data_IF_624853483570
#
_entry.id   IF_624853483570
#
_cell.length_a   1.000
_cell.length_b   1.000
_cell.length_c   1.000
_cell.angle_alpha   90.00
_cell.angle_beta   90.00
_cell.angle_gamma   90.00
#
_symmetry.space_group_name_H-M   'P 1'
#
loop_
_entity.id
_entity.type
_entity.pdbx_description
1 polymer ?
#
# COMPACT_ATOMS: atom_id res chain seq x y z
N UNK A 1 -6.15 2.66 -8.02
CA UNK A 1 -5.14 2.23 -7.94
C UNK A 1 -5.02 3.30 -6.13
N UNK A 2 -5.88 3.71 -5.88
CA UNK A 2 -5.98 4.75 -4.88
C UNK A 2 -6.51 3.96 -3.47
N UNK A 3 -7.16 2.75 -3.30
CA UNK A 3 -8.06 2.07 -2.23
C UNK A 3 -6.47 1.31 -1.45
N UNK A 4 -5.58 1.02 -1.79
CA UNK A 4 -4.70 0.15 -1.31
C UNK A 4 -3.50 0.94 -0.74
N UNK A 5 -3.43 2.22 -0.82
CA UNK A 5 -2.67 3.48 -0.47
C UNK A 5 -3.07 3.34 1.04
N UNK A 6 -3.90 3.47 1.44
CA UNK A 6 -4.48 3.88 2.72
C UNK A 6 -4.11 2.71 3.69
N UNK A 7 -4.39 1.71 3.63
CA UNK A 7 -4.60 0.24 4.39
C UNK A 7 -3.01 -0.15 4.33
N UNK A 8 -1.84 0.48 3.47
CA UNK A 8 -0.31 0.35 3.58
C UNK A 8 0.06 1.43 4.16
N UNK A 9 -0.32 2.88 4.31
CA UNK A 9 0.03 3.70 5.13
C UNK A 9 -0.56 3.56 6.70
N UNK A 10 -1.63 3.35 6.86
CA UNK A 10 -2.31 2.45 8.47
C UNK A 10 -1.53 1.12 8.82
N UNK A 11 -1.14 0.45 8.17
CA UNK A 11 -0.49 -0.75 8.86
C UNK A 11 1.15 -0.03 9.24
N UNK A 12 1.50 0.65 8.39
CA UNK A 12 3.09 1.21 8.44
C UNK A 12 2.99 2.07 10.04
N UNK A 13 1.70 2.88 10.12
CA UNK A 13 1.37 3.51 11.25
C UNK A 13 1.62 2.60 12.53
N UNK A 14 0.99 1.81 12.39
CA UNK A 14 0.41 0.68 13.58
C UNK A 14 2.34 -0.05 13.71
N UNK A 15 3.14 -0.45 12.11
CA UNK A 15 4.03 -0.92 12.71
C UNK A 15 5.23 0.09 13.22
N UNK A 16 5.08 1.40 12.90
CA UNK A 16 6.19 2.08 13.54
C UNK A 16 5.80 2.60 14.98
N UNK A 17 4.42 2.17 15.23
CA UNK A 17 4.11 2.82 16.78
C UNK A 17 4.66 1.09 17.54
N UNK A 18 3.98 0.07 17.30
CA UNK A 18 4.89 -0.77 17.88
C UNK A 18 6.09 -1.54 17.74
N UNK A 19 6.86 -0.58 17.24
CA UNK A 19 9.11 -0.57 16.61
C UNK A 19 9.34 0.63 17.96
N UNK A 20 8.42 1.19 18.51
CA UNK A 20 9.04 2.63 19.21
C UNK A 20 8.45 1.70 20.93
N UNK A 21 7.47 1.51 20.85
CA UNK A 21 6.75 0.89 21.91
C UNK A 21 6.99 -0.28 22.46
N UNK A 22 7.22 -1.35 21.73
CA UNK A 22 7.16 -2.51 21.70
C UNK A 22 8.65 -3.31 20.68
N UNK A 23 9.75 -3.03 20.39
CA UNK A 23 10.29 -3.61 19.85
C UNK A 23 11.07 -4.54 19.70
N UNK A 24 10.60 -5.40 21.06
CA UNK A 24 10.65 -6.79 21.10
C UNK A 24 9.92 -7.50 20.45
N UNK A 25 8.65 -7.31 19.95
CA UNK A 25 7.66 -7.69 18.54
C UNK A 25 8.82 -8.42 17.97
N UNK A 26 8.88 -7.40 17.28
CA UNK A 26 9.77 -7.47 15.82
C UNK A 26 10.99 -8.31 15.98
N UNK A 27 12.12 -7.87 17.07
CA UNK A 27 12.89 -8.54 17.35
C UNK A 27 13.10 -10.08 17.39
N UNK A 28 11.96 -10.51 17.94
CA UNK A 28 11.33 -11.86 18.20
C UNK A 28 10.72 -12.78 16.88
N UNK A 29 10.49 -11.98 15.99
CA UNK A 29 9.98 -12.36 14.42
C UNK A 29 8.05 -12.24 14.91
N UNK A 30 7.83 -12.01 15.59
CA UNK A 30 6.45 -11.99 16.47
C UNK A 30 5.21 -11.45 15.45
N UNK A 31 6.01 -9.88 15.05
CA UNK A 31 5.26 -9.02 14.21
C UNK A 31 4.96 -9.79 12.84
N UNK A 32 3.98 -9.84 12.47
CA UNK A 32 3.76 -10.34 10.72
C UNK A 32 2.49 -9.32 10.18
N UNK A 33 2.86 -9.09 8.58
CA UNK A 33 1.71 -8.33 7.84
C UNK A 33 0.85 -9.67 7.27
N UNK A 34 -0.57 -9.70 7.48
CA UNK A 34 -0.99 -10.63 7.33
C UNK A 34 -2.06 -9.60 5.63
N UNK A 35 -1.34 -10.16 4.35
CA UNK A 35 -1.77 -9.70 3.26
C UNK A 35 -3.20 -10.60 2.96
N UNK A 36 -4.31 -9.49 2.06
CA UNK A 36 -5.71 -9.82 2.22
C UNK A 36 -5.31 -10.30 0.31
N UNK A 37 -6.50 -11.20 -0.02
CA UNK A 37 -6.24 -11.50 -1.50
C UNK A 37 -6.93 -10.43 -2.18
N UNK A 38 -5.99 -10.20 -3.48
CA UNK A 38 -6.20 -9.17 -4.25
C UNK A 38 -7.91 -8.85 -5.18
N UNK A 39 -7.81 -10.49 -4.93
CA UNK A 39 -8.52 -11.34 -6.51
C UNK A 39 -8.93 -12.44 -5.68
N UNK A 40 -10.35 -12.47 -6.35
CA UNK A 40 -11.53 -13.69 -5.89
C UNK A 40 -12.06 -14.32 -6.74
N UNK A 41 -11.99 -16.28 -7.56
CA UNK A 41 -12.89 -15.75 -8.33
C UNK A 41 -13.20 -17.12 -7.62
N UNK A 42 -14.73 -17.00 -7.91
CA UNK A 42 -16.22 -17.45 -7.33
C UNK A 42 -16.39 -18.56 -8.66
N UNK A 43 -16.63 -20.11 -9.02
CA UNK A 43 -17.48 -20.44 -9.45
C UNK A 43 -18.78 -20.93 -8.78
N UNK A 44 -19.08 -20.58 -7.97
CA UNK A 44 -20.55 -21.45 -7.30
C UNK A 44 -19.81 -22.67 -6.60
N UNK A 45 -19.16 -23.40 -6.49
CA UNK A 45 -18.77 -24.15 -5.92
C UNK A 45 -17.61 -24.09 -4.99
N UNK A 46 -16.61 -22.96 -5.84
CA UNK A 46 -14.82 -23.17 -4.84
C UNK A 46 -14.53 -22.02 -5.23
N UNK A 47 -13.66 -21.30 -4.75
CA UNK A 47 -13.16 -20.12 -4.43
C UNK A 47 -11.91 -20.05 -4.76
N UNK A 48 -10.85 -19.23 -5.44
CA UNK A 48 -9.91 -19.11 -5.57
C UNK A 48 -9.17 -18.12 -5.55
N UNK A 49 -8.57 -17.87 -4.40
CA UNK A 49 -7.63 -16.70 -3.97
C UNK A 49 -6.42 -16.60 -4.80
N UNK A 50 -6.25 -14.66 -5.11
CA UNK A 50 -4.98 -14.57 -5.77
C UNK A 50 -4.63 -12.78 -4.90
N UNK A 51 -2.99 -12.61 -4.64
CA UNK A 51 -2.31 -12.12 -3.72
C UNK A 51 -1.89 -10.72 -4.54
N UNK A 52 -1.91 -11.43 -5.63
CA UNK A 52 -1.38 -10.17 -6.27
C UNK A 52 -1.96 -10.27 -8.20
N UNK A 53 -1.54 -9.17 -8.75
CA UNK A 53 -2.04 -9.10 -10.14
C UNK A 53 -1.56 -10.09 -11.07
N UNK A 54 -0.04 -10.10 -10.91
CA UNK A 54 0.53 -11.35 -11.47
C UNK A 54 0.11 -12.48 -11.46
N UNK A 55 -0.43 -13.31 -10.24
CA UNK A 55 -0.80 -14.46 -10.32
C UNK A 55 -2.23 -14.26 -10.53
N UNK A 56 -3.24 -13.37 -10.83
CA UNK A 56 -4.12 -13.78 -11.49
C UNK A 56 -4.36 -13.40 -12.64
N UNK A 57 -3.43 -12.83 -13.51
CA UNK A 57 -3.45 -12.65 -15.05
C UNK A 57 -2.82 -14.18 -15.48
N UNK A 58 -1.83 -14.49 -14.73
CA UNK A 58 -1.25 -15.77 -15.11
C UNK A 58 -1.99 -17.26 -14.91
N UNK A 59 -3.22 -17.06 -14.02
CA UNK A 59 -4.50 -17.89 -13.95
C UNK A 59 -5.29 -17.75 -14.92
N UNK A 60 -6.04 -16.51 -15.30
CA UNK A 60 -7.28 -15.98 -15.29
C UNK A 60 -7.37 -16.18 -16.92
N UNK A 61 -6.86 -17.22 -17.55
CA UNK A 61 -6.84 -18.18 -19.09
C UNK A 61 -7.62 -19.37 -18.26
N UNK A 62 -7.22 -19.55 -17.51
CA UNK A 62 -7.70 -21.15 -16.84
C UNK A 62 -9.06 -21.58 -15.50
N UNK A 63 -9.27 -20.01 -15.17
CA UNK A 63 -10.01 -20.11 -14.22
C UNK A 63 -11.50 -19.28 -14.80
N UNK A 64 -12.72 -20.24 -14.74
CA UNK A 64 -13.74 -19.76 -14.68
C UNK A 64 -14.51 -19.59 -13.31
N UNK A 65 -15.56 -17.98 -13.71
CA UNK A 65 -16.00 -18.12 -12.66
C UNK A 65 -16.25 -16.34 -12.49
N UNK A 66 -17.17 -15.98 -11.76
CA UNK A 66 -17.56 -14.60 -10.63
C UNK A 66 -16.38 -14.12 -10.71
N UNK A 67 -15.70 -12.89 -10.77
CA UNK A 67 -14.34 -11.95 -10.35
C UNK A 67 -14.45 -11.09 -9.93
N UNK A 68 -14.41 -11.46 -8.50
CA UNK A 68 -14.09 -9.94 -7.36
C UNK A 68 -12.67 -9.42 -7.23
N UNK A 69 -12.78 -8.14 -7.38
CA UNK A 69 -11.38 -7.47 -7.08
C UNK A 69 -11.62 -6.74 -6.06
N UNK A 70 -10.62 -7.44 -4.86
CA UNK A 70 -11.37 -6.85 -3.36
C UNK A 70 -9.83 -5.35 -2.99
N UNK A 71 -10.99 -4.32 -2.39
CA UNK A 71 -10.34 -3.17 -2.40
C UNK A 71 -9.93 -2.74 -1.14
N UNK A 72 -9.86 -3.65 0.01
CA UNK A 72 -9.75 -3.44 1.39
C UNK A 72 -10.78 -4.72 2.07
N UNK A 73 -10.34 -4.87 3.52
CA UNK A 73 -10.97 -5.93 4.20
C UNK A 73 -12.67 -5.47 4.55
N UNK A 74 -13.08 -4.43 3.88
CA UNK A 74 -14.69 -4.05 3.93
C UNK A 74 -15.11 -4.39 2.71
N UNK A 75 -14.71 -5.55 1.50
CA UNK A 75 -15.07 -5.82 0.47
C UNK A 75 -15.35 -7.23 0.64
N UNK A 76 -14.47 -7.92 1.96
CA UNK A 76 -14.21 -9.21 1.54
C UNK A 76 -15.97 -9.93 2.88
N UNK A 77 -16.16 -10.65 1.73
CA UNK A 77 -17.71 -11.30 2.70
C UNK A 77 -16.80 -12.28 4.12
N UNK A 78 -17.81 -12.07 5.21
CA UNK A 78 -17.04 -12.85 6.09
C UNK A 78 -16.05 -14.18 6.58
N UNK A 79 -17.30 -15.26 5.70
CA UNK A 79 -16.86 -16.09 5.32
C UNK A 79 -15.30 -16.59 4.45
N UNK A 80 -15.28 -15.17 3.90
CA UNK A 80 -14.16 -15.07 2.56
C UNK A 80 -12.64 -14.58 3.34
N UNK A 81 -12.70 -13.84 4.57
CA UNK A 81 -12.15 -12.88 5.31
C UNK A 81 -11.98 -14.17 6.41
N UNK A 82 -12.66 -14.81 7.19
CA UNK A 82 -12.32 -16.03 7.87
C UNK A 82 -11.27 -16.95 7.19
N UNK A 83 -11.83 -17.09 5.58
CA UNK A 83 -10.74 -18.08 5.07
C UNK A 83 -9.11 -17.52 4.98
N UNK A 84 -8.99 -16.54 4.53
CA UNK A 84 -8.11 -15.59 3.84
C UNK A 84 -6.66 -15.34 5.50
N UNK A 85 -7.66 -15.16 6.45
CA UNK A 85 -6.84 -14.71 7.97
C UNK A 85 -6.57 -16.23 8.40
N UNK A 86 -7.28 -17.23 8.29
CA UNK A 86 -7.34 -18.32 9.78
C UNK A 86 -6.90 -19.37 9.17
N UNK A 87 -7.09 -19.32 7.46
CA UNK A 87 -6.77 -21.18 7.36
C UNK A 87 -5.49 -21.07 6.60
N UNK A 88 -4.39 -21.78 7.28
CA UNK A 88 -3.20 -22.09 6.81
C UNK A 88 -3.26 -22.39 5.36
N UNK A 89 -3.56 -22.58 4.54
CA UNK A 89 -3.83 -23.15 2.95
C UNK A 89 -3.70 -21.89 2.20
N UNK A 90 -4.68 -21.14 2.58
CA UNK A 90 -5.08 -19.61 2.01
C UNK A 90 -4.38 -18.52 2.68
N UNK A 91 -3.84 -18.37 3.82
CA UNK A 91 -3.10 -17.46 4.29
C UNK A 91 -1.79 -16.96 3.92
N UNK A 92 -1.14 -15.45 3.57
CA UNK A 92 -0.25 -15.35 3.39
C UNK A 92 0.16 -14.29 4.51
N UNK A 93 1.38 -14.65 5.06
CA UNK A 93 1.72 -13.65 6.47
C UNK A 93 3.17 -12.94 5.25
N UNK A 94 3.55 -11.99 5.42
CA UNK A 94 5.03 -11.62 5.93
C UNK A 94 5.34 -11.21 7.06
N UNK A 95 6.32 -12.12 7.95
CA UNK A 95 7.33 -11.66 9.16
C UNK A 95 7.91 -10.33 9.15
N UNK A 96 8.25 -9.66 9.91
CA UNK A 96 8.74 -8.24 10.04
C UNK A 96 10.15 -8.58 10.19
N UNK A 97 10.99 -8.19 9.37
CA UNK A 97 12.82 -8.87 9.96
C UNK A 97 13.26 -7.09 10.71
N UNK A 98 13.73 -7.44 11.95
CA UNK A 98 14.51 -6.51 12.77
C UNK A 98 15.88 -6.11 11.78
N UNK A 99 16.01 -4.94 11.50
CA UNK A 99 17.40 -4.56 11.18
C UNK A 99 17.79 -3.28 11.82
N UNK A 100 18.88 -2.78 11.87
CA UNK A 100 19.16 -1.21 12.34
C UNK A 100 18.86 -0.27 11.46
N UNK A 101 19.27 -0.53 10.14
CA UNK A 101 19.07 -0.35 8.95
C UNK A 101 17.42 0.25 8.64
N UNK A 102 16.31 -1.44 8.91
CA UNK A 102 15.27 -0.98 8.39
C UNK A 102 14.81 -0.51 9.53
N UNK A 103 14.52 -0.19 10.97
CA UNK A 103 14.23 0.55 12.15
C UNK A 103 14.60 2.20 11.73
N UNK A 104 16.27 2.30 10.85
CA UNK A 104 16.42 3.75 10.38
C UNK A 104 15.23 4.47 9.65
N UNK A 105 15.31 3.26 8.66
CA UNK A 105 13.93 3.51 7.48
C UNK A 105 12.80 3.64 7.86
N UNK A 106 12.62 3.27 8.72
CA UNK A 106 10.99 3.40 9.23
C UNK A 106 10.91 4.70 10.03
N UNK A 107 11.76 4.94 11.05
CA UNK A 107 11.66 6.27 11.62
C UNK A 107 12.05 8.16 10.77
N UNK A 108 12.83 7.03 9.70
CA UNK A 108 13.06 8.74 8.49
C UNK A 108 11.61 8.56 7.83
N UNK A 109 10.64 7.72 7.68
CA UNK A 109 9.59 8.06 6.48
C UNK A 109 7.95 8.00 7.55
N UNK A 110 8.51 8.10 8.81
CA UNK A 110 6.89 7.99 9.72
C UNK A 110 7.40 8.88 10.88
N UNK A 111 8.35 9.04 11.17
CA UNK A 111 8.79 10.40 12.37
C UNK A 111 8.44 11.50 12.15
N UNK A 112 8.22 12.30 13.09
CA UNK A 112 7.69 13.90 12.88
C UNK A 112 8.86 14.84 12.08
N UNK A 113 9.95 14.39 11.85
CA UNK A 113 10.91 15.23 11.38
C UNK A 113 10.68 14.83 9.62
N UNK A 114 10.47 15.80 9.23
CA UNK A 114 9.82 16.02 7.31
C UNK A 114 11.29 15.91 6.67
N UNK A 115 12.22 16.37 6.85
CA UNK A 115 13.63 16.43 6.32
C UNK A 115 14.33 14.74 5.95
N UNK A 116 14.44 14.31 6.55
CA UNK A 116 15.03 13.19 5.85
C UNK A 116 13.89 12.12 5.15
N UNK A 117 12.34 12.03 5.39
CA UNK A 117 11.58 11.48 4.60
C UNK A 117 11.87 12.52 2.97
N UNK A 118 11.74 13.92 2.98
CA UNK A 118 11.73 14.43 1.69
C UNK A 118 12.92 14.34 0.91
N UNK A 119 14.27 13.66 1.31
CA UNK A 119 15.92 13.37 0.95
C UNK A 119 15.26 12.05 0.78
N UNK A 120 14.95 11.05 1.60
CA UNK A 120 14.56 9.80 0.70
C UNK A 120 13.56 9.78 -0.37
N UNK A 121 13.09 10.82 -0.48
CA UNK A 121 11.85 10.39 -1.50
C UNK A 121 12.76 10.92 -2.74
N UNK A 122 12.92 12.26 -2.51
CA UNK A 122 14.01 12.76 -3.80
C UNK A 122 15.10 12.09 -4.58
N UNK A 123 15.76 10.93 -3.67
CA UNK A 123 16.45 10.28 -3.85
C UNK A 123 16.08 8.54 -4.97
N UNK A 124 14.92 8.63 -3.95
CA UNK A 124 14.65 6.85 -4.39
C UNK A 124 13.82 6.80 -5.48
N UNK A 125 12.83 7.77 -5.54
CA UNK A 125 11.53 8.55 -6.42
C UNK A 125 11.78 8.92 -7.31
N UNK A 126 11.28 7.84 -9.17
CA UNK A 126 11.62 8.23 -10.38
C UNK A 126 10.39 8.78 -10.74
N UNK A 127 10.26 10.47 -10.24
CA UNK A 127 9.36 11.24 -11.07
C UNK A 127 8.91 11.61 -12.02
N UNK A 128 9.53 10.99 -13.33
CA UNK A 128 9.64 10.73 -14.83
C UNK A 128 8.27 9.80 -14.88
N UNK A 129 7.82 8.62 -14.47
CA UNK A 129 6.75 7.87 -14.90
C UNK A 129 5.38 8.64 -14.01
N UNK A 130 5.35 10.00 -13.37
CA UNK A 130 4.53 10.36 -12.54
C UNK A 130 3.31 10.80 -13.73
N UNK A 131 2.72 10.21 -13.90
CA UNK A 131 1.54 10.60 -15.50
C UNK A 131 0.87 12.35 -15.69
N UNK A 132 1.18 12.91 -16.24
CA UNK A 132 0.76 14.55 -16.78
C UNK A 132 -0.66 14.56 -16.10
N UNK A 133 -1.38 13.67 -15.46
CA UNK A 133 -3.00 13.94 -15.17
C UNK A 133 -2.60 14.34 -13.56
N UNK A 134 -1.46 14.10 -12.70
CA UNK A 134 -1.01 14.39 -11.86
C UNK A 134 -0.43 15.87 -11.56
N UNK A 135 0.05 16.05 -12.56
CA UNK A 135 0.17 17.64 -12.86
C UNK A 135 -0.64 18.42 -12.91
N UNK A 136 -2.19 18.15 -13.59
CA UNK A 136 -2.95 18.87 -13.83
C UNK A 136 -3.78 18.50 -12.83
N UNK A 137 -3.85 17.72 -11.68
CA UNK A 137 -4.55 17.76 -10.69
C UNK A 137 -4.12 18.35 -9.69
N UNK A 138 -2.54 18.59 -9.41
CA UNK A 138 -2.13 19.76 -8.16
C UNK A 138 -2.17 21.23 -8.71
N UNK A 139 -2.33 21.10 -10.14
CA UNK A 139 -2.26 22.31 -10.36
C UNK A 139 -4.12 23.11 -10.83
N UNK A 140 -4.81 22.30 -10.93
CA UNK A 140 -6.31 22.42 -10.40
C UNK A 140 -6.45 22.54 -8.84
N UNK A 141 -6.02 22.16 -8.37
CA UNK A 141 -6.36 22.31 -6.70
C UNK A 141 -5.17 23.18 -6.12
N UNK A 142 -4.03 23.69 -6.70
CA UNK A 142 -3.37 24.64 -6.11
C UNK A 142 -4.23 26.25 -6.84
N UNK A 143 -4.90 26.03 -7.80
CA UNK A 143 -5.23 27.36 -8.51
C UNK A 143 -7.13 27.65 -8.00
N UNK A 144 -7.69 26.52 -7.03
CA UNK A 144 -8.82 26.07 -6.51
C UNK A 144 -8.38 26.97 -5.32
N UNK A 145 -7.03 27.00 -4.58
CA UNK A 145 -6.63 28.00 -3.40
C UNK A 145 -6.21 29.26 -3.70
N UNK A 146 -5.54 29.29 -4.75
CA UNK A 146 -4.38 30.43 -5.52
C UNK A 146 -5.36 30.92 -7.08
N UNK A 147 -6.11 31.54 -7.41
CA UNK A 147 -7.12 31.76 -8.05
C UNK A 147 -5.93 33.00 -9.52
N UNK A 148 -4.87 33.40 -9.24
CA UNK A 148 -4.37 34.48 -10.02
C UNK A 148 -2.94 33.43 -10.76
N UNK A 149 -2.87 31.97 -9.74
CA UNK A 149 -1.87 31.02 -10.27
C UNK A 149 -1.62 30.73 -11.67
N UNK A 150 -0.90 31.12 -12.38
CA UNK A 150 -0.61 30.57 -13.88
C UNK A 150 -0.03 29.04 -14.20
N UNK A 151 -0.27 28.46 -14.97
CA UNK A 151 0.60 27.35 -15.32
C UNK A 151 1.55 26.96 -15.39
N UNK A 152 3.09 28.14 -15.54
CA UNK A 152 4.40 28.21 -15.66
C UNK A 152 4.64 28.40 -14.07
N UNK A 153 3.57 29.30 -13.20
CA UNK A 153 3.85 29.24 -11.86
C UNK A 153 3.98 28.29 -10.44
N UNK A 154 2.86 27.14 -11.25
CA UNK A 154 2.46 26.03 -10.73
C UNK A 154 3.95 25.05 -10.51
N UNK A 155 4.13 24.75 -11.86
CA UNK A 155 5.27 24.43 -12.32
C UNK A 155 6.88 24.36 -11.62
N UNK A 156 7.41 25.79 -11.69
CA UNK A 156 8.02 26.25 -10.69
C UNK A 156 8.23 26.11 -9.20
N UNK A 157 6.49 25.52 -8.42
CA UNK A 157 6.89 25.43 -7.24
C UNK A 157 6.89 23.95 -7.17
N UNK A 158 6.72 23.24 -8.48
CA UNK A 158 6.86 21.80 -8.24
C UNK A 158 8.37 21.18 -7.80
N UNK A 159 8.89 22.25 -8.94
CA UNK A 159 10.49 22.10 -8.69
C UNK A 159 10.96 22.52 -8.13
N UNK A 160 11.23 23.02 -6.83
CA UNK A 160 11.31 23.89 -5.76
C UNK A 160 11.57 22.77 -3.99
#
# INVERSE_FOLDING_TARGET
MELLSDGYHIGLLIMAALAHIAPQFIKEGRLCWLRSPLWIVSNGKSESYFYTDAEYEAAKGKIKGEVQRNKGLGSLEPAQAKKSMFDPEFQRMDVMEYSDEAMGLLYALMGEDVAPRREFIMENVDFSEIKEWFIVANYYWVKLHNPNLTQEGAAKNIKK
#
